data_IF_358613319250
#
_entry.id   IF_358613319250
#
_cell.length_a   1.000
_cell.length_b   1.000
_cell.length_c   1.000
_cell.angle_alpha   90.00
_cell.angle_beta   90.00
_cell.angle_gamma   90.00
#
_symmetry.space_group_name_H-M   'P 1'
#
loop_
_entity.id
_entity.type
_entity.pdbx_description
1 polymer ?
#
# COMPACT_ATOMS: atom_id res chain seq x y z
N UNK A 1 -5.10 1.04 -16.57
CA UNK A 1 -3.87 1.91 -16.73
C UNK A 1 -2.50 1.53 -15.57
N UNK A 2 -1.67 1.95 -16.34
CA UNK A 2 -0.01 1.46 -16.04
C UNK A 2 0.44 2.31 -15.14
N UNK A 3 1.04 1.55 -14.16
CA UNK A 3 1.83 2.75 -13.08
C UNK A 3 2.88 3.58 -13.64
N UNK A 4 3.41 2.75 -14.99
CA UNK A 4 4.58 3.85 -15.76
C UNK A 4 3.40 5.06 -16.75
N UNK A 5 2.28 5.50 -15.96
CA UNK A 5 1.20 6.44 -16.57
C UNK A 5 1.35 7.45 -15.51
N UNK A 6 1.54 7.48 -14.39
CA UNK A 6 1.53 8.34 -13.43
C UNK A 6 3.05 8.59 -13.02
N UNK A 7 2.56 9.92 -13.16
CA UNK A 7 4.12 10.87 -12.97
C UNK A 7 4.43 11.33 -11.22
N UNK A 8 3.63 10.81 -10.28
CA UNK A 8 3.16 11.80 -8.89
C UNK A 8 3.30 10.89 -7.54
N UNK A 9 3.62 9.39 -8.11
CA UNK A 9 3.19 8.61 -7.44
C UNK A 9 4.77 7.90 -7.36
N UNK A 10 4.62 7.60 -5.65
CA UNK A 10 6.01 7.05 -5.77
C UNK A 10 5.86 5.20 -4.82
N UNK A 11 7.17 4.70 -4.88
CA UNK A 11 6.66 3.30 -4.22
C UNK A 11 6.72 3.70 -2.62
N UNK A 12 6.50 2.76 -2.27
CA UNK A 12 6.38 2.46 -0.26
C UNK A 12 6.66 1.36 0.44
N UNK A 13 5.57 0.28 -0.14
CA UNK A 13 6.13 -0.59 0.32
C UNK A 13 5.95 -2.09 -0.91
N UNK A 14 6.74 -2.97 -0.88
CA UNK A 14 6.71 -4.61 -1.58
C UNK A 14 5.15 -5.16 -0.66
N UNK A 15 4.42 -6.01 -1.22
CA UNK A 15 3.83 -7.14 -0.36
C UNK A 15 4.56 -8.55 -0.70
N UNK A 16 4.38 -9.25 0.60
CA UNK A 16 5.23 -11.10 0.05
C UNK A 16 3.79 -11.67 1.44
N UNK A 17 4.05 -13.09 0.65
CA UNK A 17 3.41 -14.06 1.52
C UNK A 17 3.97 -14.56 2.77
N UNK A 18 3.06 -14.51 4.06
CA UNK A 18 3.89 -15.32 4.66
C UNK A 18 3.69 -16.72 5.22
N UNK A 19 4.43 -17.63 4.51
CA UNK A 19 4.07 -18.90 4.64
C UNK A 19 3.75 -19.73 5.77
N UNK A 20 2.33 -20.54 5.32
CA UNK A 20 1.76 -21.43 6.26
C UNK A 20 0.99 -20.74 7.06
N UNK A 21 0.31 -19.05 6.38
CA UNK A 21 -0.21 -18.58 7.32
C UNK A 21 -1.41 -17.70 6.18
N UNK A 22 -2.38 -17.07 6.45
CA UNK A 22 -2.98 -16.19 5.80
C UNK A 22 -2.85 -14.64 5.73
N UNK A 23 -1.72 -14.64 6.27
CA UNK A 23 -1.19 -13.07 6.64
C UNK A 23 0.04 -13.11 5.18
N UNK A 24 -0.32 -11.50 5.19
CA UNK A 24 0.59 -10.50 4.27
C UNK A 24 1.32 -10.16 4.89
N UNK A 25 2.87 -9.39 4.53
CA UNK A 25 3.60 -8.78 5.03
C UNK A 25 3.57 -7.17 4.08
N UNK A 26 4.22 -6.43 4.79
CA UNK A 26 4.06 -5.13 4.00
C UNK A 26 5.65 -4.87 4.37
N UNK A 27 6.34 -4.94 3.06
CA UNK A 27 7.76 -4.53 3.35
C UNK A 27 8.22 -2.85 2.83
N UNK A 28 8.04 -2.26 3.70
CA UNK A 28 8.73 -0.95 3.82
C UNK A 28 10.14 -1.05 3.28
N UNK A 29 9.66 0.26 2.22
CA UNK A 29 11.59 1.14 1.49
C UNK A 29 12.04 1.49 2.44
N UNK A 30 13.44 1.17 2.78
CA UNK A 30 14.09 2.15 3.89
C UNK A 30 14.71 3.31 3.41
N UNK A 31 14.98 3.66 2.10
CA UNK A 31 14.99 5.04 0.87
C UNK A 31 14.07 4.72 0.38
N UNK A 32 13.28 5.77 0.81
CA UNK A 32 12.17 6.62 0.23
C UNK A 32 12.27 7.41 -0.66
N UNK A 33 12.31 7.51 -2.05
CA UNK A 33 12.72 8.50 -2.68
C UNK A 33 11.34 9.71 -3.75
N UNK A 34 10.88 10.43 -3.92
CA UNK A 34 9.69 11.02 -4.57
C UNK A 34 10.07 10.51 -6.49
N UNK A 35 8.83 10.71 -6.91
CA UNK A 35 9.10 11.07 -8.05
C UNK A 35 10.56 11.21 -9.22
N UNK A 36 10.93 12.60 -8.35
CA UNK A 36 12.25 12.67 -8.75
C UNK A 36 13.38 12.50 -8.38
N UNK A 37 13.44 11.26 -7.53
CA UNK A 37 14.63 10.75 -7.25
C UNK A 37 15.26 11.26 -5.66
N UNK A 38 14.10 12.81 -5.24
CA UNK A 38 14.64 13.40 -4.06
C UNK A 38 14.58 12.36 -2.58
N UNK A 39 15.38 12.27 -1.86
CA UNK A 39 14.84 11.57 -0.94
C UNK A 39 14.15 12.14 0.29
N UNK A 40 13.14 11.13 0.72
CA UNK A 40 12.09 11.23 1.22
C UNK A 40 12.61 10.84 2.87
N UNK A 41 12.14 11.95 3.85
CA UNK A 41 11.84 11.18 5.32
C UNK A 41 11.16 9.79 5.47
N UNK A 42 11.21 9.41 6.40
CA UNK A 42 10.63 7.75 6.76
C UNK A 42 9.37 8.32 7.72
N UNK A 43 9.27 9.04 8.17
CA UNK A 43 8.09 9.88 8.97
C UNK A 43 6.98 10.08 8.20
N UNK A 44 7.67 10.12 6.70
CA UNK A 44 5.97 9.97 5.52
C UNK A 44 5.52 8.95 5.53
N UNK A 45 5.78 7.84 6.55
CA UNK A 45 4.86 6.64 6.56
C UNK A 45 4.15 6.43 7.81
N UNK A 46 4.34 7.45 8.99
CA UNK A 46 3.52 7.24 10.05
C UNK A 46 2.45 8.85 9.90
N UNK A 47 2.90 10.13 8.85
CA UNK A 47 2.48 11.21 9.71
C UNK A 47 0.86 11.07 9.21
N UNK A 48 0.34 12.40 10.00
CA UNK A 48 -1.15 12.40 9.84
C UNK A 48 -1.78 13.35 9.13
N UNK A 49 -1.41 12.63 7.87
CA UNK A 49 -1.80 13.79 6.19
C UNK A 49 -2.91 13.11 5.40
N UNK A 50 -3.89 13.70 4.58
CA UNK A 50 -4.41 12.85 3.92
C UNK A 50 -3.86 12.16 2.83
N UNK A 51 -4.28 11.26 2.60
CA UNK A 51 -2.68 10.47 1.19
C UNK A 51 -4.23 9.68 0.25
N UNK A 52 -3.71 9.18 -0.90
CA UNK A 52 -3.78 8.63 -1.98
C UNK A 52 -2.80 7.72 -1.95
N UNK A 53 -3.10 6.29 -2.30
CA UNK A 53 -2.32 5.41 -2.54
C UNK A 53 -3.01 4.50 -3.62
N UNK A 54 -1.66 3.77 -3.99
CA UNK A 54 -2.04 2.83 -5.20
C UNK A 54 -1.52 1.13 -4.71
N UNK A 55 -2.63 0.62 -5.23
CA UNK A 55 -2.40 -0.44 -5.19
C UNK A 55 -2.01 -1.40 -6.57
N UNK A 56 -0.98 -1.69 -6.74
CA UNK A 56 -0.35 -2.24 -8.15
C UNK A 56 -0.34 -3.38 -8.40
N UNK A 57 -0.51 -4.26 -9.28
CA UNK A 57 0.20 -5.30 -9.44
C UNK A 57 0.38 -6.10 -11.02
N UNK A 58 1.62 -6.42 -10.66
CA UNK A 58 2.36 -6.46 -12.31
C UNK A 58 2.66 -4.82 -13.03
N UNK A 59 2.71 -4.05 -12.34
CA UNK A 59 2.86 -2.95 -13.10
C UNK A 59 1.49 -2.12 -13.67
N UNK A 60 0.26 -2.53 -13.38
CA UNK A 60 -0.92 -2.33 -13.40
C UNK A 60 -1.58 -1.81 -12.04
N UNK A 61 -2.48 -0.59 -11.98
CA UNK A 61 -3.34 -0.23 -11.32
C UNK A 61 -4.52 -1.12 -10.86
N UNK A 62 -4.45 -1.81 -10.14
CA UNK A 62 -5.88 -2.36 -9.49
C UNK A 62 -6.77 -1.62 -8.73
N UNK A 63 -6.35 -1.15 -7.77
CA UNK A 63 -7.05 0.43 -6.78
C UNK A 63 -6.44 1.18 -6.41
N UNK A 64 -7.35 2.63 -6.52
CA UNK A 64 -6.37 3.74 -5.57
C UNK A 64 -7.41 4.13 -4.36
N UNK A 65 -6.99 4.35 -3.28
CA UNK A 65 -7.66 4.53 -2.10
C UNK A 65 -7.22 6.16 -1.78
N UNK A 66 -7.97 6.38 -0.91
CA UNK A 66 -7.94 7.29 -0.08
C UNK A 66 -8.07 6.91 1.87
N UNK A 67 -6.92 7.73 2.43
CA UNK A 67 -7.09 7.16 4.16
C UNK A 67 -6.81 8.58 4.68
N UNK A 68 -7.21 9.23 5.73
CA UNK A 68 -6.60 10.01 6.82
C UNK A 68 -6.31 9.32 8.00
N UNK A 69 -6.30 7.74 7.86
CA UNK A 69 -6.31 7.12 9.56
C UNK A 69 -4.68 7.95 10.20
N UNK A 70 -5.48 7.96 11.26
CA UNK A 70 -4.08 7.95 12.67
C UNK A 70 -2.80 7.06 12.86
N UNK A 71 -1.95 7.26 12.52
CA UNK A 71 -0.39 6.56 12.38
C UNK A 71 -0.12 6.38 10.74
N UNK A 72 -0.54 6.92 9.61
CA UNK A 72 -0.05 6.96 8.36
C UNK A 72 -0.43 6.10 7.92
N UNK A 73 0.29 6.14 6.45
CA UNK A 73 -0.10 4.71 5.78
C UNK A 73 0.19 3.50 6.11
N UNK A 74 1.41 2.99 7.71
CA UNK A 74 1.29 2.19 8.10
C UNK A 74 0.23 1.71 8.60
N UNK A 75 -0.88 2.63 9.29
CA UNK A 75 -1.81 2.08 10.11
C UNK A 75 -2.95 1.41 9.12
N UNK A 76 -2.98 2.21 7.89
CA UNK A 76 -3.75 1.82 6.67
C UNK A 76 -3.97 1.22 6.25
N UNK A 77 -2.19 0.55 6.27
CA UNK A 77 -2.02 -1.18 5.62
C UNK A 77 -1.84 -1.90 6.62
N UNK A 78 -1.98 -2.04 7.81
CA UNK A 78 -2.05 -2.41 8.77
C UNK A 78 -3.13 -3.77 8.61
N UNK A 79 -4.29 -2.77 8.50
CA UNK A 79 -5.61 -3.60 8.09
C UNK A 79 -5.62 -4.94 7.25
N UNK A 80 -5.34 -4.67 6.34
CA UNK A 80 -4.91 -5.67 5.18
C UNK A 80 -3.85 -6.30 5.28
N UNK A 81 -3.09 -6.41 6.48
CA UNK A 81 -2.12 -7.56 6.72
C UNK A 81 -2.81 -9.27 6.54
N UNK A 82 -4.06 -9.13 7.84
CA UNK A 82 -4.37 -10.58 8.38
C UNK A 82 -6.18 -10.68 7.21
N UNK A 83 -6.81 -9.09 7.36
CA UNK A 83 -8.36 -8.54 7.08
C UNK A 83 -9.04 -8.52 7.95
N UNK A 84 -7.90 -8.19 9.22
CA UNK A 84 -8.69 -7.57 10.64
C UNK A 84 -8.94 -8.75 11.50
N UNK A 85 -8.49 -9.59 11.84
CA UNK A 85 -8.94 -10.98 12.69
C UNK A 85 -8.92 -10.71 13.66
N UNK A 86 -8.32 -9.50 14.18
CA UNK A 86 -8.62 -9.65 15.87
C UNK A 86 -10.19 -8.28 15.98
N UNK A 87 -10.19 -7.86 14.78
CA UNK A 87 -11.25 -6.73 14.59
C UNK A 87 -12.64 -7.02 14.36
N UNK A 88 -13.45 -6.22 14.00
CA UNK A 88 -14.43 -6.26 12.88
C UNK A 88 -14.58 -5.36 11.53
N UNK A 89 -13.25 -6.11 10.85
CA UNK A 89 -13.15 -5.17 9.54
C UNK A 89 -14.38 -4.45 8.81
N UNK A 90 -14.42 -3.34 8.13
CA UNK A 90 -15.54 -3.49 6.60
C UNK A 90 -15.25 -4.48 6.03
N UNK A 91 -16.49 -4.61 5.20
CA UNK A 91 -16.66 -5.88 3.65
C UNK A 91 -15.34 -5.21 3.11
N UNK A 92 -15.42 -3.95 3.01
CA UNK A 92 -14.36 -3.45 2.19
C UNK A 92 -12.91 -3.82 2.24
N UNK A 93 -12.54 -3.57 3.73
CA UNK A 93 -11.39 -3.85 4.11
C UNK A 93 -10.91 -5.61 3.91
N UNK A 94 -11.81 -5.95 4.14
CA UNK A 94 -11.79 -7.42 4.47
C UNK A 94 -11.58 -8.10 2.97
N UNK A 95 -12.50 -7.31 1.68
CA UNK A 95 -12.33 -7.74 0.45
C UNK A 95 -10.83 -7.44 -0.16
N UNK A 96 -10.30 -5.86 0.11
CA UNK A 96 -9.32 -5.60 0.00
C UNK A 96 -8.04 -6.62 0.01
N UNK A 97 -8.03 -7.18 1.92
CA UNK A 97 -7.36 -8.22 1.85
C UNK A 97 -7.28 -9.49 0.88
N UNK A 98 -8.81 -10.18 0.92
CA UNK A 98 -9.00 -11.40 -0.17
C UNK A 98 -8.32 -10.79 -1.74
N UNK A 99 -8.85 -9.40 -2.14
CA UNK A 99 -7.91 -9.77 -3.55
C UNK A 99 -6.48 -9.99 -3.19
N UNK A 100 -5.84 -8.93 -2.14
CA UNK A 100 -4.38 -9.46 -2.29
C UNK A 100 -4.04 -10.56 -1.62
N UNK A 101 -4.26 -11.28 -0.87
CA UNK A 101 -3.88 -12.39 -0.73
C UNK A 101 -4.60 -13.84 -2.06
N UNK A 102 -5.32 -13.24 -2.69
CA UNK A 102 -5.56 -14.60 -4.09
C UNK A 102 -4.56 -13.86 -4.90
N UNK A 103 -4.00 -12.59 -5.22
CA UNK A 103 -3.15 -12.15 -6.21
C UNK A 103 -2.20 -12.60 -5.79
N UNK A 104 -1.36 -12.98 -4.47
CA UNK A 104 -0.04 -13.04 -4.27
C UNK A 104 0.19 -14.44 -4.16
N UNK A 105 -1.11 -15.36 -3.69
CA UNK A 105 -0.80 -16.82 -4.57
C UNK A 105 -0.90 -17.15 -6.03
N UNK A 106 -1.11 -15.90 -6.61
CA UNK A 106 -0.60 -17.03 -8.24
C UNK A 106 0.65 -16.34 -8.48
N UNK A 107 1.39 -16.19 -7.61
CA UNK A 107 2.51 -15.37 -8.04
C UNK A 107 3.08 -14.35 -8.62
N UNK A 108 2.01 -13.41 -8.43
CA UNK A 108 1.91 -12.01 -8.73
C UNK A 108 2.54 -11.01 -8.16
N UNK A 109 3.18 -9.56 -8.96
CA UNK A 109 4.03 -8.68 -8.04
C UNK A 109 2.89 -7.70 -7.35
N UNK A 110 3.00 -7.84 -5.90
CA UNK A 110 1.93 -6.31 -5.75
C UNK A 110 3.03 -5.36 -4.90
N UNK A 111 2.58 -4.09 -5.47
CA UNK A 111 3.42 -3.08 -4.61
C UNK A 111 2.17 -2.02 -4.52
N UNK A 112 2.81 -1.45 -3.24
CA UNK A 112 2.20 0.29 -2.93
C UNK A 112 2.95 1.16 -3.23
N UNK A 113 2.02 2.14 -3.77
CA UNK A 113 2.62 3.19 -4.08
C UNK A 113 1.47 4.53 -3.55
N UNK A 114 2.48 5.75 -2.99
CA UNK A 114 1.95 6.58 -2.17
C UNK A 114 2.08 7.95 -3.49
N UNK A 115 0.95 8.70 -2.88
CA UNK A 115 0.66 9.73 -3.83
C UNK A 115 0.45 10.54 -3.01
N UNK A 116 1.68 12.02 -2.66
CA UNK A 116 2.23 13.17 -1.99
C UNK A 116 1.60 13.96 -3.17
N UNK A 117 0.03 14.04 -3.10
CA UNK A 117 -0.29 15.39 -3.89
C UNK A 117 0.39 16.62 -2.55
N UNK A 118 1.02 17.17 -3.69
CA UNK A 118 1.73 18.51 -3.39
C UNK A 118 1.19 19.29 -2.74
N UNK A 119 0.95 20.04 -1.93
CA UNK A 119 -0.61 21.12 -1.70
C UNK A 119 0.28 22.44 -2.61
N UNK A 120 -1.05 22.70 -3.13
CA UNK A 120 -1.08 23.72 -4.23
C UNK A 120 -0.31 25.05 -4.00
#
# INVERSE_FOLDING_TARGET
MKISEVKTAFKVADVEFVAGSTKLNFNYLKDLRDENGKSLPQSILTQNVARVYLIVVDGVIKKIGGSQAVGGIKNTLEIYKDGGVKGRPSIRSFGVWYFLYHTILSGAKIEFLYDLSREF
#
